data_IF_514137988336
#
_entry.id   IF_514137988336
#
_cell.length_a   1.000
_cell.length_b   1.000
_cell.length_c   1.000
_cell.angle_alpha   90.00
_cell.angle_beta   90.00
_cell.angle_gamma   90.00
#
_symmetry.space_group_name_H-M   'P 1'
#
loop_
_entity.id
_entity.type
_entity.pdbx_description
1 polymer ?
#
# COMPACT_ATOMS: atom_id res chain seq x y z
N UNK A 1 16.26 2.84 -2.79
CA UNK A 1 15.71 2.20 -2.63
C UNK A 1 15.88 1.01 -1.39
N UNK A 2 16.22 1.80 -0.11
CA UNK A 2 16.22 0.68 0.64
C UNK A 2 15.32 -0.89 0.27
N UNK A 3 16.35 -1.82 0.34
CA UNK A 3 16.11 -3.22 0.30
C UNK A 3 14.95 -3.35 2.14
N UNK A 4 13.49 -3.76 1.75
CA UNK A 4 13.00 -4.22 2.84
C UNK A 4 12.63 -5.34 2.50
N UNK A 5 12.27 -6.26 3.73
CA UNK A 5 12.16 -7.77 3.32
C UNK A 5 10.30 -8.13 3.49
N UNK A 6 10.25 -8.66 2.86
CA UNK A 6 8.72 -8.96 2.37
C UNK A 6 7.96 -9.60 3.26
N UNK A 7 8.67 -9.86 4.33
CA UNK A 7 7.75 -10.53 5.76
C UNK A 7 7.27 -9.63 6.62
N UNK A 8 8.23 -7.99 6.79
CA UNK A 8 7.67 -6.87 6.78
C UNK A 8 6.46 -6.54 6.33
N UNK A 9 6.32 -6.39 5.25
CA UNK A 9 4.88 -6.18 4.81
C UNK A 9 3.40 -6.71 4.94
N UNK A 10 4.09 -8.44 5.41
CA UNK A 10 3.03 -9.28 5.81
C UNK A 10 2.95 -9.94 7.17
N UNK A 11 3.07 -8.90 7.96
CA UNK A 11 3.10 -8.77 9.28
C UNK A 11 1.60 -8.28 10.05
N UNK A 12 1.04 -9.35 10.40
CA UNK A 12 -0.64 -8.86 11.14
C UNK A 12 -1.37 -9.27 9.89
N UNK A 13 -0.93 -9.89 8.81
CA UNK A 13 -1.29 -10.39 7.64
C UNK A 13 -1.55 -12.08 7.70
N UNK A 14 -2.77 -12.39 6.90
CA UNK A 14 -2.84 -13.96 6.97
C UNK A 14 -1.91 -14.71 6.08
N UNK A 15 -1.49 -13.99 4.99
CA UNK A 15 -0.63 -14.50 4.06
C UNK A 15 0.21 -13.23 3.21
N UNK A 16 1.12 -13.64 2.74
CA UNK A 16 1.73 -12.57 1.48
C UNK A 16 1.44 -11.93 0.28
N UNK A 17 0.35 -12.51 0.24
CA UNK A 17 -0.54 -12.70 -1.00
C UNK A 17 -1.58 -11.55 -0.75
N UNK A 18 -2.13 -11.42 0.66
CA UNK A 18 -2.98 -10.50 1.32
C UNK A 18 -1.80 -8.78 1.03
N UNK A 19 -1.04 -9.01 1.69
CA UNK A 19 -0.21 -7.53 1.58
C UNK A 19 0.09 -7.19 -0.17
N UNK A 20 0.58 -7.90 -1.12
CA UNK A 20 0.15 -7.57 -2.57
C UNK A 20 -1.06 -6.98 -2.80
N UNK A 21 -2.00 -7.65 -2.19
CA UNK A 21 -3.13 -6.93 -2.32
C UNK A 21 -3.68 -5.86 -1.97
N UNK A 22 -3.39 -5.46 -0.79
CA UNK A 22 -3.66 -4.79 0.21
C UNK A 22 -3.00 -3.29 -0.33
N UNK A 23 -1.81 -3.69 -0.73
CA UNK A 23 -0.41 -2.36 -1.19
C UNK A 23 -1.22 -1.95 -2.79
N UNK A 24 -1.78 -3.12 -3.63
CA UNK A 24 -2.36 -2.73 -4.83
C UNK A 24 -3.37 -2.13 -4.75
N UNK A 25 -4.37 -2.22 -4.17
CA UNK A 25 -5.45 -1.51 -3.88
C UNK A 25 -5.39 -0.12 -3.45
N UNK A 26 -4.03 0.17 -2.09
CA UNK A 26 -3.86 1.58 -2.03
C UNK A 26 -3.14 2.04 -2.93
N UNK A 27 -2.31 1.53 -3.78
CA UNK A 27 -2.14 2.31 -5.04
C UNK A 27 -2.62 2.72 -5.99
N UNK A 28 -3.70 1.86 -5.86
CA UNK A 28 -4.66 2.52 -7.33
C UNK A 28 -5.38 3.68 -6.71
N UNK A 29 -5.97 3.81 -5.23
CA UNK A 29 -6.63 4.79 -4.55
C UNK A 29 -5.44 6.02 -4.79
N UNK A 30 -4.27 5.38 -4.38
CA UNK A 30 -3.24 7.01 -4.34
C UNK A 30 -3.23 7.78 -5.76
N UNK A 31 -3.06 6.77 -6.64
CA UNK A 31 -3.22 7.00 -8.29
C UNK A 31 -4.31 7.87 -9.07
N UNK A 32 -5.59 7.39 -8.56
CA UNK A 32 -6.69 8.17 -8.86
C UNK A 32 -7.05 8.92 -8.33
N UNK A 33 -6.65 9.34 -6.64
CA UNK A 33 -6.55 11.17 -6.38
C UNK A 33 -5.29 11.96 -7.04
N UNK A 34 -4.43 11.35 -7.49
CA UNK A 34 -3.68 11.87 -8.03
C UNK A 34 -4.01 12.25 -9.20
N UNK A 35 -4.61 11.35 -10.58
CA UNK A 35 -5.33 11.57 -11.51
C UNK A 35 -6.23 13.25 -11.55
N UNK A 36 -7.00 12.39 -10.57
CA UNK A 36 -8.30 14.13 -9.80
C UNK A 36 -7.39 15.30 -9.96
N UNK A 37 -5.74 15.73 -9.69
CA UNK A 37 -5.42 16.32 -9.36
C UNK A 37 -5.48 16.96 -7.98
N UNK A 38 -5.91 15.72 -6.96
CA UNK A 38 -5.97 15.94 -5.73
C UNK A 38 -5.14 15.35 -4.41
N UNK A 39 -3.96 15.01 -5.01
CA UNK A 39 -2.89 14.97 -4.55
C UNK A 39 -1.87 15.10 -5.57
N UNK A 40 -0.68 15.89 -4.61
CA UNK A 40 0.33 16.42 -5.50
C UNK A 40 1.68 15.00 -5.42
N UNK A 41 1.76 14.17 -6.02
CA UNK A 41 2.91 12.98 -5.42
C UNK A 41 3.92 12.49 -6.25
N UNK A 42 4.68 13.16 -5.62
CA UNK A 42 6.43 12.93 -6.11
C UNK A 42 6.59 11.88 -6.67
N UNK A 43 6.23 10.73 -5.43
CA UNK A 43 6.78 9.21 -5.87
C UNK A 43 6.08 8.50 -6.53
N UNK A 44 6.05 7.15 -6.65
CA UNK A 44 5.51 6.16 -7.75
C UNK A 44 4.10 5.63 -6.40
N UNK A 45 2.99 6.23 -6.94
CA UNK A 45 2.27 5.39 -6.18
C UNK A 45 2.48 4.20 -5.21
N UNK A 46 3.04 3.25 -5.52
CA UNK A 46 3.07 1.76 -5.49
C UNK A 46 4.12 1.73 -4.00
N UNK A 47 5.48 3.02 -3.96
CA UNK A 47 6.16 3.08 -2.91
C UNK A 47 5.64 3.65 -2.23
N UNK A 48 4.45 4.86 -1.81
CA UNK A 48 4.14 5.38 -1.28
C UNK A 48 3.09 4.09 -0.33
N UNK A 49 2.32 3.22 -1.24
CA UNK A 49 1.51 2.12 -0.43
C UNK A 49 2.02 1.24 0.45
N UNK A 50 3.42 0.61 -0.17
CA UNK A 50 4.52 0.39 0.27
C UNK A 50 4.70 0.48 1.82
N UNK A 51 5.14 2.14 1.67
CA UNK A 51 5.08 2.49 2.86
C UNK A 51 4.53 2.55 3.93
N UNK A 52 2.90 3.17 3.52
CA UNK A 52 1.91 3.04 4.46
C UNK A 52 1.50 1.80 4.91
N UNK A 53 1.62 0.81 4.00
CA UNK A 53 1.45 -0.81 5.01
C UNK A 53 2.60 -1.27 6.12
N UNK A 54 3.83 -0.98 5.50
CA UNK A 54 4.61 -1.11 6.77
C UNK A 54 4.75 -0.22 8.51
N UNK A 55 3.67 0.97 7.78
CA UNK A 55 3.57 1.88 8.71
C UNK A 55 2.13 1.34 9.59
N UNK A 56 1.26 0.79 9.23
CA UNK A 56 0.51 -0.14 9.39
C UNK A 56 -1.10 1.22 9.46
N UNK A 57 -0.48 1.74 7.94
CA UNK A 57 -1.56 2.99 8.01
C UNK A 57 -2.56 2.30 7.26
N UNK A 58 -2.59 1.48 6.41
CA UNK A 58 -3.58 0.79 5.61
C UNK A 58 -4.32 -0.44 6.58
N UNK A 59 -5.78 -0.33 6.86
CA UNK A 59 -6.11 -1.57 7.16
C UNK A 59 -7.24 -1.87 6.41
N UNK A 60 -7.12 -3.02 6.32
CA UNK A 60 -7.87 -3.98 4.99
C UNK A 60 -9.14 -4.51 5.65
N UNK A 61 -9.99 -3.76 5.66
CA UNK A 61 -11.28 -4.57 6.30
C UNK A 61 -11.56 -5.53 5.18
N UNK A 62 -11.75 -6.66 5.24
CA UNK A 62 -12.84 -7.46 4.76
C UNK A 62 -14.24 -7.02 4.90
N UNK A 63 -14.62 -6.53 3.59
CA UNK A 63 -16.43 -6.54 3.96
C UNK A 63 -16.99 -7.40 3.60
N UNK A 64 -17.23 -8.65 4.84
CA UNK A 64 -18.61 -9.87 4.10
C UNK A 64 -19.54 -8.92 3.41
#
# INVERSE_FOLDING_TARGET
>A
MNFIPIEEFSDGMENKYMAVLVASREARRLNEMRRMGRADINLKPIQIALERLRDKRVVFKENE
#
